data_IF_505267457800
#
_entry.id   IF_505267457800
#
_cell.length_a   1.000
_cell.length_b   1.000
_cell.length_c   1.000
_cell.angle_alpha   90.00
_cell.angle_beta   90.00
_cell.angle_gamma   90.00
#
_symmetry.space_group_name_H-M   'P 1'
#
loop_
_entity.id
_entity.type
_entity.pdbx_description
1 polymer ?
#
# COMPACT_ATOMS: atom_id res chain seq x y z
N UNK A 1 11.36 1.36 1.82
CA UNK A 1 10.61 1.19 0.26
C UNK A 1 11.17 0.40 -0.49
N UNK A 2 11.06 -0.76 -0.62
CA UNK A 2 11.92 -1.41 -2.13
C UNK A 2 12.04 -0.29 -3.18
N UNK A 3 12.92 -0.67 -3.93
CA UNK A 3 13.05 0.23 -5.05
C UNK A 3 12.04 -0.20 -6.64
N UNK A 4 11.57 -1.59 -6.35
CA UNK A 4 10.50 -1.91 -7.76
C UNK A 4 8.78 -1.37 -7.04
N UNK A 5 8.87 -0.59 -5.85
CA UNK A 5 7.78 -0.07 -5.75
C UNK A 5 6.61 1.37 -6.63
N UNK A 6 5.85 0.66 -7.29
CA UNK A 6 4.85 1.86 -8.24
C UNK A 6 4.30 2.71 -7.07
N UNK A 7 4.38 4.32 -7.29
CA UNK A 7 3.26 5.06 -6.25
C UNK A 7 2.74 5.88 -7.49
N UNK A 8 1.53 6.21 -7.45
CA UNK A 8 0.54 7.16 -8.11
C UNK A 8 1.32 8.04 -7.56
N UNK A 9 0.40 9.33 -8.03
CA UNK A 9 0.45 10.53 -7.32
C UNK A 9 -0.65 11.04 -6.39
N UNK A 10 0.25 12.11 -5.24
CA UNK A 10 -0.27 12.04 -4.00
C UNK A 10 -0.38 11.33 -3.07
N UNK A 11 0.63 10.12 -2.92
CA UNK A 11 0.50 9.12 -2.36
C UNK A 11 1.46 9.19 -0.85
N UNK A 12 0.94 8.94 -0.09
CA UNK A 12 1.12 9.67 1.74
C UNK A 12 1.87 8.73 2.32
N UNK A 13 3.34 7.80 2.28
CA UNK A 13 3.87 7.01 3.03
C UNK A 13 4.57 7.71 4.50
N UNK A 14 3.25 6.85 5.84
CA UNK A 14 3.97 7.58 6.85
C UNK A 14 5.22 6.27 7.50
N UNK A 15 5.68 6.71 8.69
CA UNK A 15 7.10 5.87 9.11
C UNK A 15 7.26 4.50 9.45
N UNK A 16 8.14 3.78 8.98
CA UNK A 16 8.05 2.58 9.60
C UNK A 16 7.22 1.57 8.28
N UNK A 17 6.89 2.26 7.06
CA UNK A 17 6.09 1.37 6.29
C UNK A 17 7.08 0.37 5.50
N UNK A 18 7.06 -0.66 5.54
CA UNK A 18 7.84 -1.94 4.75
C UNK A 18 7.02 -2.51 3.15
N UNK A 19 7.29 -2.06 2.00
CA UNK A 19 6.77 -2.16 0.71
C UNK A 19 7.72 -2.95 -0.28
N UNK A 20 7.24 -3.98 -0.58
CA UNK A 20 8.16 -4.62 -1.75
C UNK A 20 7.53 -4.76 -3.08
N UNK A 21 7.87 -4.51 -4.01
CA UNK A 21 7.72 -4.64 -5.51
C UNK A 21 5.96 -4.76 -5.74
N UNK A 22 4.75 -3.75 -5.19
CA UNK A 22 3.69 -3.50 -5.28
C UNK A 22 3.55 -2.21 -6.08
N UNK A 23 2.00 -2.32 -5.92
CA UNK A 23 1.32 -0.80 -7.10
C UNK A 23 0.53 0.15 -5.60
N UNK A 24 1.05 1.38 -5.79
CA UNK A 24 0.02 1.79 -5.05
C UNK A 24 -0.75 3.10 -5.80
N UNK A 25 -1.66 3.21 -6.16
CA UNK A 25 -2.87 4.15 -6.65
C UNK A 25 -3.03 5.24 -6.29
N UNK A 26 -3.22 6.20 -6.71
CA UNK A 26 -3.29 7.75 -6.12
C UNK A 26 -3.94 8.39 -5.33
N UNK A 27 -3.67 9.60 -4.31
CA UNK A 27 -4.02 9.97 -3.22
C UNK A 27 -4.51 8.87 -2.12
N UNK A 28 -3.82 7.74 -2.73
CA UNK A 28 -3.48 6.98 -1.16
C UNK A 28 -2.80 7.08 -0.02
N UNK A 29 -3.51 6.56 1.05
CA UNK A 29 -2.39 6.99 2.16
C UNK A 29 -2.03 5.69 2.93
N UNK A 30 -0.40 5.31 3.67
CA UNK A 30 -0.01 4.03 3.83
C UNK A 30 0.48 4.45 5.49
N UNK A 31 -0.65 4.06 6.43
CA UNK A 31 -0.04 4.31 7.86
C UNK A 31 1.16 3.87 8.49
N UNK A 32 1.61 4.00 9.63
CA UNK A 32 2.53 3.44 10.27
C UNK A 32 2.80 1.88 10.44
N UNK A 33 4.04 1.59 10.60
CA UNK A 33 4.20 -0.48 10.48
C UNK A 33 2.90 -0.82 9.68
N UNK A 34 3.08 -0.38 7.95
CA UNK A 34 2.43 -1.18 7.03
C UNK A 34 3.28 -1.82 6.53
N UNK A 35 2.88 -2.89 6.21
CA UNK A 35 3.46 -4.32 4.78
C UNK A 35 2.83 -4.18 4.14
N UNK A 36 3.02 -4.27 3.01
CA UNK A 36 2.70 -4.77 1.29
C UNK A 36 3.82 -5.22 0.93
N UNK A 37 3.68 -6.77 0.32
CA UNK A 37 4.23 -7.93 -0.30
C UNK A 37 3.78 -7.31 -1.82
N UNK A 38 4.86 -8.06 -2.47
CA UNK A 38 4.96 -8.45 -3.29
C UNK A 38 3.80 -8.36 -4.67
N UNK A 39 3.81 -8.05 -5.38
CA UNK A 39 2.53 -8.65 -6.49
C UNK A 39 1.45 -7.74 -5.80
N UNK A 40 0.87 -7.00 -5.05
CA UNK A 40 -0.52 -6.95 -4.45
C UNK A 40 -0.13 -5.06 -4.92
N UNK A 41 -1.94 -5.49 -5.35
CA UNK A 41 -2.13 -3.86 -5.39
C UNK A 41 -3.12 -2.95 -5.26
N UNK A 42 -2.60 -1.79 -4.52
CA UNK A 42 -3.74 -1.07 -3.81
C UNK A 42 -4.34 0.04 -4.78
N UNK A 43 -5.97 0.36 -4.65
CA UNK A 43 -6.54 0.92 -5.93
C UNK A 43 -6.21 2.73 -5.37
N UNK A 44 -7.00 3.18 -5.69
CA UNK A 44 -6.89 4.99 -5.72
C UNK A 44 -7.43 5.36 -4.54
N UNK A 45 -7.28 6.53 -4.10
CA UNK A 45 -8.10 6.90 -2.55
C UNK A 45 -8.45 6.20 -2.03
N UNK A 46 -7.38 5.35 -1.58
CA UNK A 46 -7.02 4.32 -0.17
C UNK A 46 -6.31 4.76 0.90
N UNK A 47 -6.97 4.28 2.37
CA UNK A 47 -6.47 4.59 3.28
C UNK A 47 -6.20 2.82 4.07
N UNK A 48 -4.77 2.92 4.06
CA UNK A 48 -4.41 1.58 4.92
C UNK A 48 -3.81 2.12 6.00
N UNK A 49 -4.48 1.56 7.35
CA UNK A 49 -4.38 1.50 8.60
C UNK A 49 -3.23 0.96 9.51
N UNK A 50 -2.63 1.51 9.86
CA UNK A 50 -0.97 1.27 11.12
C UNK A 50 -1.39 -0.13 11.16
N UNK A 51 -0.49 -1.26 11.72
CA UNK A 51 -0.46 -2.77 11.38
C UNK A 51 -1.10 -3.30 10.67
N UNK A 52 -1.34 -3.05 10.01
CA UNK A 52 -2.16 -3.59 8.58
C UNK A 52 -0.73 -4.34 7.88
N UNK A 53 -1.09 -5.72 7.25
CA UNK A 53 -0.56 -6.39 6.44
C UNK A 53 -1.01 -6.81 4.85
N UNK A 54 -0.21 -6.86 3.84
CA UNK A 54 -1.13 -7.11 2.68
C UNK A 54 -0.12 -8.13 1.37
N UNK A 55 -0.73 -9.41 2.01
CA UNK A 55 0.20 -10.64 1.11
C UNK A 55 0.54 -10.56 -0.24
N UNK A 56 1.11 -11.34 -0.70
CA UNK A 56 1.45 -11.22 -2.24
C UNK A 56 0.01 -12.05 -2.67
N UNK A 57 -0.29 -11.83 -3.66
CA UNK A 57 -1.26 -12.57 -4.75
C UNK A 57 -2.78 -11.76 -4.15
N UNK A 58 -2.58 -11.02 -3.27
CA UNK A 58 -3.73 -9.96 -3.61
C UNK A 58 -4.30 -8.87 -4.42
N UNK A 59 -4.80 -8.85 -5.41
CA UNK A 59 -5.10 -8.56 -6.56
C UNK A 59 -5.37 -7.45 -7.14
N UNK A 60 -6.69 -6.87 -5.78
CA UNK A 60 -7.24 -5.96 -6.39
C UNK A 60 -7.96 -5.25 -4.82
N UNK A 61 -7.09 -4.56 -4.16
CA UNK A 61 -7.86 -3.54 -3.20
C UNK A 61 -8.38 -2.60 -3.85
N UNK A 62 -9.64 -2.58 -3.74
CA UNK A 62 -10.27 -1.48 -4.31
C UNK A 62 -11.59 -1.10 -3.67
N UNK A 63 -11.68 -0.03 -2.88
CA UNK A 63 -12.59 0.66 -2.33
C UNK A 63 -12.63 0.44 -1.09
N UNK A 64 -12.02 0.94 0.01
CA UNK A 64 -12.01 0.23 1.86
C UNK A 64 -11.94 -0.83 2.30
N UNK A 65 -10.71 -0.66 2.44
CA UNK A 65 -9.73 -2.09 3.20
C UNK A 65 -9.36 -1.16 4.08
N UNK A 66 -10.27 -1.89 5.52
CA UNK A 66 -9.78 -1.31 6.75
C UNK A 66 -9.14 -2.73 7.32
N UNK A 67 -7.64 -2.72 7.67
CA UNK A 67 -7.00 -3.33 8.90
C UNK A 67 -5.92 -2.38 9.42
#
# INVERSE_FOLDING_TARGET
MAPDVQLGGNVKIFDFANLYGCKIGDNTRIGTFVEIQKGAQVGLNCKIWSHSFICDGVGNLLGYCVV
#
